data_IF_666493911163
#
_entry.id   IF_666493911163
#
_cell.length_a   1.000
_cell.length_b   1.000
_cell.length_c   1.000
_cell.angle_alpha   90.00
_cell.angle_beta   90.00
_cell.angle_gamma   90.00
#
_symmetry.space_group_name_H-M   'P 1'
#
loop_
_entity.id
_entity.type
_entity.pdbx_description
1 polymer ?
#
# COMPACT_ATOMS: atom_id res chain seq x y z
N UNK A 1 -24.79 -13.07 41.46
CA UNK A 1 -25.36 -13.10 39.91
C UNK A 1 -24.47 -12.39 39.22
N UNK A 2 -24.25 -11.01 39.22
CA UNK A 2 -24.07 -9.55 38.51
C UNK A 2 -22.48 -9.68 38.64
N UNK A 3 -21.89 -9.95 39.71
CA UNK A 3 -20.57 -10.08 39.77
C UNK A 3 -19.73 -11.21 39.13
N UNK A 4 -20.65 -12.02 39.12
CA UNK A 4 -19.91 -13.24 38.44
C UNK A 4 -20.19 -13.33 36.43
N UNK A 5 -21.14 -12.69 35.95
CA UNK A 5 -21.46 -12.20 34.91
C UNK A 5 -20.04 -11.02 34.48
N UNK A 6 -19.69 -10.41 35.62
CA UNK A 6 -18.34 -9.02 35.33
C UNK A 6 -17.38 -10.07 34.95
N UNK A 7 -17.32 -11.02 35.87
CA UNK A 7 -15.98 -11.48 36.10
C UNK A 7 -15.69 -12.14 34.39
N UNK A 8 -16.76 -12.79 34.32
CA UNK A 8 -16.59 -13.55 33.11
C UNK A 8 -16.39 -12.56 31.59
N UNK A 9 -17.12 -11.85 31.62
CA UNK A 9 -16.81 -10.86 30.71
C UNK A 9 -15.51 -9.99 30.37
N UNK A 10 -14.65 -9.98 31.45
CA UNK A 10 -13.76 -9.22 31.50
C UNK A 10 -12.73 -10.24 31.40
N UNK A 11 -12.52 -11.77 31.81
CA UNK A 11 -11.51 -12.60 31.56
C UNK A 11 -12.01 -13.34 30.19
N UNK A 12 -12.98 -13.11 29.42
CA UNK A 12 -12.95 -13.18 27.84
C UNK A 12 -12.95 -11.76 26.96
N UNK A 13 -13.21 -10.48 27.69
CA UNK A 13 -12.83 -9.37 26.32
C UNK A 13 -11.17 -8.91 27.03
N UNK A 14 -10.64 -9.29 27.83
CA UNK A 14 -9.28 -8.60 28.36
C UNK A 14 -7.80 -9.38 27.67
N UNK A 15 -8.15 -10.55 27.34
CA UNK A 15 -7.60 -11.39 26.38
C UNK A 15 -7.24 -10.81 25.09
N UNK A 16 -8.61 -10.73 24.46
CA UNK A 16 -8.69 -10.27 23.37
C UNK A 16 -8.40 -8.91 22.84
N UNK A 17 -8.62 -7.63 23.84
CA UNK A 17 -8.49 -6.17 24.24
C UNK A 17 -6.81 -6.19 24.25
N UNK A 18 -5.90 -7.00 25.11
CA UNK A 18 -5.03 -7.20 25.17
C UNK A 18 -4.51 -7.35 23.91
N UNK A 19 -4.29 -8.44 22.79
CA UNK A 19 -4.00 -9.11 21.75
C UNK A 19 -3.94 -8.18 20.90
N UNK A 20 -5.40 -7.22 21.12
CA UNK A 20 -5.52 -6.31 19.96
C UNK A 20 -4.45 -5.04 20.40
N UNK A 21 -4.55 -4.57 20.90
CA UNK A 21 -3.72 -3.59 21.75
C UNK A 21 -2.17 -3.85 21.87
N UNK A 22 -1.86 -5.08 21.96
CA UNK A 22 -0.81 -5.33 21.35
C UNK A 22 -0.24 -5.48 19.73
N UNK A 23 -0.79 -6.15 19.24
CA UNK A 23 -1.20 -5.71 17.32
C UNK A 23 -1.36 -4.39 16.98
N UNK A 24 -1.67 -3.27 17.30
CA UNK A 24 -1.63 -2.15 17.56
C UNK A 24 -0.51 -1.31 17.32
N UNK A 25 -0.16 -1.41 18.91
CA UNK A 25 0.77 -0.67 19.60
C UNK A 25 2.52 -1.13 18.78
N UNK A 26 2.52 -2.13 17.83
CA UNK A 26 3.45 -2.54 17.00
C UNK A 26 3.47 -2.07 15.43
N UNK A 27 2.70 -1.09 15.49
CA UNK A 27 2.67 -0.91 13.66
C UNK A 27 3.06 1.02 14.13
N UNK A 28 4.22 0.69 13.77
CA UNK A 28 5.09 1.97 13.28
C UNK A 28 4.89 1.90 12.32
N UNK A 29 4.39 3.40 11.94
CA UNK A 29 4.26 4.19 10.50
C UNK A 29 5.98 4.48 10.23
N UNK A 30 5.66 5.05 8.91
CA UNK A 30 6.81 5.35 7.93
C UNK A 30 7.11 7.31 8.00
N UNK A 31 8.65 7.17 8.15
CA UNK A 31 8.24 9.08 7.86
C UNK A 31 8.56 9.67 6.88
N UNK A 32 8.66 10.67 6.26
CA UNK A 32 8.17 11.92 5.19
C UNK A 32 9.78 11.09 4.30
N UNK A 33 10.60 11.43 5.44
CA UNK A 33 12.33 10.76 4.13
C UNK A 33 11.91 9.67 4.11
N UNK A 34 11.50 8.55 4.22
CA UNK A 34 11.03 6.96 4.23
C UNK A 34 10.44 6.58 3.03
N UNK A 35 9.49 7.90 2.61
CA UNK A 35 8.14 7.73 1.91
C UNK A 35 8.77 8.54 0.84
N UNK A 36 9.51 9.52 0.98
CA UNK A 36 10.42 10.79 -0.23
C UNK A 36 11.25 9.85 -1.00
N UNK A 37 11.96 8.50 -0.92
CA UNK A 37 12.88 7.80 -1.23
C UNK A 37 12.16 6.48 -1.96
N UNK A 38 10.89 6.52 -2.23
CA UNK A 38 9.63 5.31 -3.01
C UNK A 38 10.11 5.89 -4.44
N UNK A 39 10.60 4.82 -5.28
CA UNK A 39 10.07 5.01 -6.46
C UNK A 39 8.92 5.65 -6.97
N UNK A 40 8.54 6.75 -7.94
CA UNK A 40 7.88 7.46 -8.40
C UNK A 40 7.45 7.37 -10.00
N UNK A 41 6.42 6.86 -10.52
CA UNK A 41 5.92 6.75 -11.62
C UNK A 41 5.06 7.77 -11.76
N UNK A 42 4.68 8.05 -13.49
CA UNK A 42 3.27 8.33 -13.98
C UNK A 42 2.98 7.58 -14.86
N UNK A 43 1.76 6.78 -14.58
CA UNK A 43 0.63 5.66 -15.29
C UNK A 43 0.32 6.60 -16.81
N UNK A 44 0.79 5.89 -17.85
CA UNK A 44 0.32 6.47 -19.45
C UNK A 44 -0.84 5.03 -19.82
N UNK A 45 -1.97 5.57 -19.94
CA UNK A 45 -3.11 4.68 -20.56
C UNK A 45 -2.87 4.42 -21.96
N UNK A 46 -2.59 3.04 -22.11
CA UNK A 46 -2.29 2.56 -23.76
C UNK A 46 -4.49 3.00 -24.51
N UNK A 47 -4.57 3.61 -25.35
CA UNK A 47 -5.19 4.24 -25.61
C UNK A 47 -5.04 4.06 -27.20
N UNK A 48 -5.98 2.61 -27.66
CA UNK A 48 -6.61 2.31 -29.08
C UNK A 48 -8.29 2.45 -29.04
N UNK A 49 -8.60 3.03 -29.90
CA UNK A 49 -10.10 3.37 -30.22
C UNK A 49 -10.85 2.39 -30.36
N UNK A 50 -10.54 1.04 -30.63
CA UNK A 50 -11.50 -0.08 -30.95
C UNK A 50 -11.87 -0.97 -30.32
N UNK A 51 -11.85 -0.93 -28.41
CA UNK A 51 -12.39 -1.58 -27.64
C UNK A 51 -12.83 -0.90 -26.27
N UNK A 52 -14.24 -1.28 -25.87
CA UNK A 52 -14.54 -0.78 -25.00
C UNK A 52 -13.77 -1.44 -23.19
N UNK A 53 -12.73 -2.36 -22.82
CA UNK A 53 -12.32 -2.97 -22.04
C UNK A 53 -11.47 -2.26 -21.70
N UNK A 54 -11.39 -2.78 -19.94
CA UNK A 54 -10.18 -1.95 -18.92
C UNK A 54 -8.79 -1.75 -20.21
N UNK A 55 -8.41 -0.51 -20.06
CA UNK A 55 -6.95 -0.74 -20.88
C UNK A 55 -5.69 -0.84 -19.70
N UNK A 56 -5.14 -1.62 -20.10
CA UNK A 56 -3.52 -1.72 -19.97
C UNK A 56 -2.63 -0.45 -19.67
N UNK A 57 -1.23 -0.66 -19.21
CA UNK A 57 -0.84 0.80 -19.57
C UNK A 57 0.86 1.07 -18.88
N UNK A 58 1.75 2.11 -19.25
CA UNK A 58 2.87 1.91 -19.20
C UNK A 58 3.02 2.63 -17.42
N UNK A 59 3.82 2.47 -16.90
CA UNK A 59 4.38 3.30 -15.89
C UNK A 59 5.62 4.05 -15.92
N UNK A 60 5.97 4.88 -16.39
CA UNK A 60 6.95 5.05 -16.72
C UNK A 60 7.56 5.93 -15.60
N UNK A 61 8.71 6.04 -15.16
CA UNK A 61 9.97 6.98 -14.15
C UNK A 61 9.86 8.09 -13.96
N UNK A 62 9.45 8.68 -12.88
CA UNK A 62 9.56 10.12 -12.93
C UNK A 62 11.54 10.22 -12.49
N UNK A 63 11.62 11.93 -13.31
CA UNK A 63 12.79 11.90 -13.62
C UNK A 63 14.08 11.50 -12.37
N UNK A 64 13.56 12.11 -11.09
CA UNK A 64 14.37 11.60 -9.87
C UNK A 64 14.14 10.26 -8.97
N UNK A 65 14.01 9.22 -9.82
CA UNK A 65 13.42 8.02 -9.47
C UNK A 65 14.87 6.96 -9.98
N UNK A 66 16.18 6.95 -9.27
CA UNK A 66 17.13 6.49 -9.77
C UNK A 66 16.81 5.04 -9.60
N UNK A 67 17.16 4.29 -10.34
CA UNK A 67 17.22 2.81 -10.55
C UNK A 67 16.00 2.13 -11.16
N UNK A 68 14.60 3.26 -11.35
CA UNK A 68 13.10 2.84 -11.67
C UNK A 68 13.28 2.64 -13.33
N UNK A 69 12.98 1.37 -13.86
CA UNK A 69 12.94 1.38 -15.66
C UNK A 69 10.83 1.23 -15.88
N UNK A 70 10.76 1.77 -16.63
CA UNK A 70 9.27 1.47 -17.43
C UNK A 70 9.27 0.11 -17.08
N UNK A 71 7.11 -0.14 -17.04
CA UNK A 71 7.11 -0.85 -16.61
C UNK A 71 5.73 -1.49 -17.19
N UNK A 72 4.96 -2.45 -18.34
CA UNK A 72 3.99 -2.28 -18.86
C UNK A 72 3.03 -3.37 -17.87
N UNK A 73 1.74 -2.85 -17.55
CA UNK A 73 0.67 -3.32 -16.98
C UNK A 73 -0.45 -3.98 -17.72
N UNK A 74 -0.97 -5.21 -17.36
CA UNK A 74 -1.85 -5.62 -18.24
C UNK A 74 -3.39 -4.76 -17.41
N UNK A 75 -4.45 -4.86 -18.34
CA UNK A 75 -5.47 -4.43 -17.84
C UNK A 75 -5.61 -4.87 -16.26
N UNK A 76 -5.85 -5.98 -16.10
CA UNK A 76 -5.99 -6.59 -14.79
C UNK A 76 -5.03 -6.46 -13.33
N UNK A 77 -3.60 -5.62 -14.08
CA UNK A 77 -3.17 -5.19 -12.88
C UNK A 77 -2.95 -3.82 -12.79
N UNK A 78 -3.63 -3.09 -13.65
CA UNK A 78 -3.48 -1.53 -13.53
C UNK A 78 -4.90 -0.83 -12.61
N UNK A 79 -4.66 -1.14 -11.17
CA UNK A 79 -5.47 -1.31 -10.46
C UNK A 79 -4.92 -0.94 -8.93
N UNK A 80 -5.60 0.34 -8.14
CA UNK A 80 -4.85 0.12 -7.09
C UNK A 80 -5.89 -0.15 -6.17
N UNK A 81 -5.39 -1.59 -5.09
CA UNK A 81 -6.37 -1.86 -4.25
C UNK A 81 -6.68 -1.48 -2.93
N UNK A 82 -5.99 0.05 -2.57
CA UNK A 82 -6.28 0.66 -1.74
C UNK A 82 -7.74 1.47 -1.18
N UNK A 83 -7.42 2.28 -2.89
CA UNK A 83 -8.89 2.73 -3.17
C UNK A 83 -10.02 2.01 -3.83
N UNK A 84 -9.65 0.60 -4.95
CA UNK A 84 -10.29 -0.04 -5.61
C UNK A 84 -10.67 0.13 -7.03
N UNK A 85 -9.36 0.94 -7.60
CA UNK A 85 -10.05 1.64 -8.44
C UNK A 85 -8.87 1.96 -9.41
N UNK A 86 -9.17 1.66 -11.03
CA UNK A 86 -8.06 1.36 -12.06
C UNK A 86 -7.33 2.89 -11.86
N UNK A 87 -5.70 2.79 -12.75
CA UNK A 87 -5.09 3.79 -13.31
C UNK A 87 -5.29 5.06 -14.01
N UNK A 88 -5.78 6.04 -14.12
CA UNK A 88 -6.03 6.96 -14.90
C UNK A 88 -4.61 7.46 -15.77
N UNK A 89 -4.87 8.21 -16.51
CA UNK A 89 -3.92 8.51 -17.33
C UNK A 89 -3.52 9.91 -16.66
N UNK A 90 -2.14 10.02 -16.20
CA UNK A 90 -1.43 10.87 -15.62
C UNK A 90 -1.13 10.90 -14.44
N UNK A 91 -1.72 9.46 -14.06
CA UNK A 91 -1.94 9.21 -12.40
C UNK A 91 -0.60 8.63 -11.61
N UNK A 92 -0.17 9.39 -10.83
CA UNK A 92 1.09 9.37 -10.18
C UNK A 92 1.19 7.97 -8.89
N UNK A 93 2.21 6.88 -9.42
CA UNK A 93 2.14 6.08 -8.07
C UNK A 93 3.16 5.81 -7.79
N UNK A 94 3.40 5.24 -6.52
CA UNK A 94 4.83 4.52 -5.66
C UNK A 94 4.63 2.72 -6.07
N UNK A 95 6.11 2.71 -6.30
CA UNK A 95 5.92 1.61 -6.24
C UNK A 95 7.19 1.06 -5.31
N UNK A 96 6.29 -0.17 -4.23
CA UNK A 96 7.20 -0.43 -3.06
C UNK A 96 8.61 -1.56 -3.17
N UNK A 97 9.72 -1.32 -2.32
CA UNK A 97 11.03 -2.68 -2.87
C UNK A 97 10.30 -4.26 -2.91
N UNK A 98 9.14 -4.23 -2.31
CA UNK A 98 8.74 -5.44 -2.52
C UNK A 98 7.69 -5.54 -4.71
N UNK A 99 8.17 -4.51 -4.99
CA UNK A 99 7.57 -4.61 -6.71
C UNK A 99 6.40 -4.09 -6.75
N UNK A 100 4.96 -3.90 -5.76
CA UNK A 100 3.33 -3.67 -5.84
C UNK A 100 3.56 -2.01 -5.74
N UNK A 101 2.87 -1.42 -6.56
CA UNK A 101 2.32 -0.43 -6.80
C UNK A 101 0.69 -0.01 -6.60
N UNK A 102 0.65 1.24 -6.60
CA UNK A 102 -0.67 2.04 -6.00
C UNK A 102 -0.48 3.41 -6.05
N UNK A 103 -1.93 4.33 -6.12
CA UNK A 103 -1.92 5.50 -6.55
C UNK A 103 -0.59 6.19 -4.97
N UNK A 104 0.11 7.47 -5.05
CA UNK A 104 0.84 7.69 -4.64
C UNK A 104 0.48 8.27 -3.35
N UNK A 105 -1.01 8.93 -3.49
CA UNK A 105 -1.94 9.63 -2.81
C UNK A 105 -2.41 8.11 -1.40
N UNK A 106 -2.47 7.25 -2.07
CA UNK A 106 -3.16 6.26 -1.48
C UNK A 106 -2.14 5.69 -0.40
N UNK A 107 -0.81 5.02 -0.94
CA UNK A 107 -0.02 3.93 -0.44
C UNK A 107 0.88 5.12 0.40
N UNK A 108 1.04 6.54 0.01
CA UNK A 108 1.41 7.40 1.48
C UNK A 108 0.53 7.46 2.91
N UNK A 109 -0.36 7.77 2.89
CA UNK A 109 -1.26 7.18 3.40
C UNK A 109 -1.35 6.86 4.57
N UNK A 110 -1.65 4.96 3.59
CA UNK A 110 -1.24 3.63 4.13
C UNK A 110 -0.03 3.50 5.10
N UNK A 111 1.37 3.76 4.50
CA UNK A 111 2.50 3.88 5.47
C UNK A 111 3.06 4.60 6.42
N UNK A 112 2.84 5.85 6.63
CA UNK A 112 2.37 6.76 7.96
C UNK A 112 1.61 5.91 8.98
N UNK A 113 0.95 5.45 8.54
CA UNK A 113 0.22 4.07 9.98
C UNK A 113 0.42 3.19 10.22
N UNK A 114 1.04 2.06 8.75
CA UNK A 114 1.67 0.56 9.32
C UNK A 114 2.71 0.79 7.80
N UNK A 115 4.27 0.65 8.18
CA UNK A 115 5.04 0.42 7.62
C UNK A 115 5.18 -0.44 6.29
N UNK A 116 3.91 -1.46 6.23
CA UNK A 116 4.12 -2.09 5.45
C UNK A 116 3.10 -2.32 4.11
N UNK A 117 3.58 -3.43 3.20
CA UNK A 117 2.97 -3.52 1.90
C UNK A 117 1.41 -4.06 2.37
N UNK A 118 0.35 -2.94 1.89
CA UNK A 118 -1.14 -3.86 1.84
C UNK A 118 -1.34 -5.18 1.19
N UNK A 119 -0.13 -5.44 0.09
CA UNK A 119 -0.73 -6.92 -0.37
C UNK A 119 0.15 -7.72 -0.06
N UNK A 120 1.71 -7.80 0.55
CA UNK A 120 2.24 -8.92 0.90
C UNK A 120 2.63 -9.05 2.17
N UNK A 121 2.61 -7.85 3.02
CA UNK A 121 3.29 -7.77 4.39
C UNK A 121 4.21 -7.57 4.19
N UNK A 122 5.14 -7.33 3.17
CA UNK A 122 6.74 -6.91 3.21
C UNK A 122 7.13 -5.28 4.12
N UNK A 123 7.86 -5.31 5.07
CA UNK A 123 8.23 -4.30 5.38
C UNK A 123 9.03 -2.80 5.05
N UNK A 124 8.68 -1.87 4.41
CA UNK A 124 9.92 -0.85 3.79
C UNK A 124 10.99 0.00 4.03
N UNK A 125 10.92 -0.60 6.08
CA UNK A 125 11.78 0.03 6.49
C UNK A 125 13.24 -1.08 6.64
N UNK A 126 12.20 -2.16 6.71
CA UNK A 126 13.68 -3.30 6.78
C UNK A 126 14.65 -3.57 5.58
N UNK A 127 14.32 -3.08 4.68
CA UNK A 127 15.50 -3.21 3.15
C UNK A 127 16.77 -2.73 3.41
N UNK A 128 16.94 -2.20 4.99
CA UNK A 128 18.46 -1.66 4.86
C UNK A 128 19.45 -2.22 5.80
N UNK A 129 19.06 -3.34 6.27
CA UNK A 129 19.74 -4.65 6.81
C UNK A 129 20.60 -5.70 6.30
N UNK A 130 21.28 -4.92 4.82
CA UNK A 130 22.15 -6.42 4.10
C UNK A 130 23.61 -5.99 3.60
#
# INVERSE_FOLDING_TARGET
ALACLIGIALCCCLPCIIGILYAVAGQEGASESDLSILPKYRFQAVSNEETPDPRGGSMVPIENSSGANERVLSPEDAECCICISSYEDGAELHALPCNHHFHSTCIVKWLKMNATCPLCKYNILKGNEQ
#
